data_IF_042049551528
#
_entry.id   IF_042049551528
#
_cell.length_a   1.000
_cell.length_b   1.000
_cell.length_c   1.000
_cell.angle_alpha   90.00
_cell.angle_beta   90.00
_cell.angle_gamma   90.00
#
_symmetry.space_group_name_H-M   'P 1'
#
loop_
_entity.id
_entity.type
_entity.pdbx_description
1 polymer ?
#
# COMPACT_ATOMS: atom_id res chain seq x y z
N UNK A 1 -2.39 -16.67 -1.66
CA UNK A 1 -3.22 -17.25 -0.78
C UNK A 1 -3.16 -16.06 0.24
N UNK A 2 -2.25 -14.58 0.53
CA UNK A 2 -2.47 -13.68 0.91
C UNK A 2 -3.63 -13.08 0.66
N UNK A 3 -3.77 -12.73 -0.89
CA UNK A 3 -4.79 -11.92 -0.78
C UNK A 3 -6.65 -12.26 -0.46
N UNK A 4 -6.69 -13.68 -0.41
CA UNK A 4 -7.85 -13.92 -0.21
C UNK A 4 -7.98 -13.88 1.70
N UNK A 5 -6.81 -14.00 2.52
CA UNK A 5 -7.08 -14.02 3.67
C UNK A 5 -7.08 -12.09 4.44
N UNK A 6 -6.42 -11.48 2.93
CA UNK A 6 -6.43 -9.78 2.98
C UNK A 6 -8.23 -9.18 3.08
N UNK A 7 -8.50 -10.30 1.77
CA UNK A 7 -10.23 -10.03 1.64
C UNK A 7 -10.92 -10.80 2.94
N UNK A 8 -10.70 -11.55 3.21
CA UNK A 8 -11.55 -12.66 4.37
C UNK A 8 -11.00 -11.40 5.45
N UNK A 9 -10.33 -10.88 5.83
CA UNK A 9 -10.08 -9.92 7.20
C UNK A 9 -10.46 -8.41 6.93
N UNK A 10 -10.81 -8.07 5.64
CA UNK A 10 -11.59 -7.30 5.38
C UNK A 10 -10.66 -6.20 5.06
N UNK A 11 -9.71 -6.07 4.88
CA UNK A 11 -8.30 -4.91 4.67
C UNK A 11 -8.14 -5.16 2.99
N UNK A 12 -8.81 -5.89 2.31
CA UNK A 12 -9.01 -5.61 0.52
C UNK A 12 -10.02 -5.64 0.16
N UNK A 13 -10.65 -5.67 -1.03
CA UNK A 13 -11.81 -6.05 -1.88
C UNK A 13 -11.32 -5.82 -3.57
N UNK A 14 -12.12 -7.40 -4.04
CA UNK A 14 -12.32 -7.41 -5.14
C UNK A 14 -13.21 -6.84 -5.71
N UNK A 15 -12.73 -5.68 -7.15
CA UNK A 15 -13.10 -5.42 -8.16
C UNK A 15 -13.70 -5.99 -9.40
N UNK A 16 -14.20 -6.66 -10.38
CA UNK A 16 -14.35 -7.32 -11.21
C UNK A 16 -14.52 -6.16 -12.02
N UNK A 17 -13.29 -5.94 -12.99
CA UNK A 17 -13.14 -4.71 -13.80
C UNK A 17 -13.14 -4.99 -15.51
N UNK A 18 -13.07 -6.81 -16.19
CA UNK A 18 -13.64 -7.22 -17.19
C UNK A 18 -13.69 -8.96 -16.67
N UNK A 19 -14.84 -9.51 -17.57
CA UNK A 19 -14.93 -10.90 -17.17
C UNK A 19 -14.23 -11.76 -18.38
N UNK A 20 -13.75 -11.16 -19.68
CA UNK A 20 -13.22 -11.60 -20.90
C UNK A 20 -12.03 -10.87 -21.14
N UNK A 21 -11.07 -11.02 -21.42
CA UNK A 21 -10.45 -11.92 -20.35
C UNK A 21 -10.62 -11.63 -18.88
N UNK A 22 -11.06 -12.11 -17.55
CA UNK A 22 -11.35 -11.96 -16.38
C UNK A 22 -9.91 -11.05 -15.90
N UNK A 23 -10.36 -10.04 -15.33
CA UNK A 23 -9.45 -8.80 -14.99
C UNK A 23 -10.02 -8.59 -13.59
N UNK A 24 -9.50 -8.89 -12.36
CA UNK A 24 -9.53 -8.19 -10.88
C UNK A 24 -9.08 -7.04 -10.71
N UNK A 25 -9.24 -6.20 -10.30
CA UNK A 25 -8.86 -5.06 -9.55
C UNK A 25 -8.61 -4.88 -7.88
N UNK A 26 -7.84 -5.17 -7.42
CA UNK A 26 -7.58 -4.84 -5.62
C UNK A 26 -7.77 -3.35 -4.75
N UNK A 27 -8.87 -3.39 -4.61
CA UNK A 27 -8.67 -2.08 -3.63
C UNK A 27 -8.63 -1.47 -2.10
N UNK A 28 -8.00 -1.43 -1.45
CA UNK A 28 -7.81 -1.24 0.16
C UNK A 28 -9.41 -0.88 0.27
N UNK A 29 -10.15 -1.12 1.33
CA UNK A 29 -10.74 -0.99 2.43
C UNK A 29 -10.64 0.02 2.90
N UNK A 30 -11.46 0.83 3.73
CA UNK A 30 -11.13 2.06 5.05
C UNK A 30 -10.08 1.34 5.83
N UNK A 31 -10.41 -0.35 6.26
CA UNK A 31 -10.27 -0.63 6.91
C UNK A 31 -8.28 -0.67 7.00
N UNK A 32 -8.65 -1.09 5.50
CA UNK A 32 -6.95 -1.30 4.69
C UNK A 32 -6.46 -0.06 4.76
N UNK A 33 -6.80 0.99 4.41
CA UNK A 33 -6.53 2.18 4.36
C UNK A 33 -5.83 2.97 5.77
N UNK A 34 -6.81 2.79 7.32
CA UNK A 34 -6.28 2.79 8.24
C UNK A 34 -5.49 1.86 9.06
N UNK A 35 -4.46 1.21 7.70
CA UNK A 35 -3.48 0.26 8.71
C UNK A 35 -2.30 0.87 7.97
N UNK A 36 -1.98 1.94 6.55
CA UNK A 36 -1.18 2.53 6.45
C UNK A 36 -0.02 2.88 7.23
N UNK A 37 -0.31 3.99 8.41
CA UNK A 37 -0.27 4.59 9.11
C UNK A 37 1.15 3.50 10.06
N UNK A 38 0.17 2.57 10.10
CA UNK A 38 1.34 1.64 11.42
C UNK A 38 1.61 0.81 10.49
N UNK A 39 1.95 0.67 9.37
CA UNK A 39 3.07 -0.17 8.02
C UNK A 39 3.95 0.86 8.38
N UNK A 40 3.74 2.48 7.35
CA UNK A 40 4.48 3.49 7.72
C UNK A 40 5.60 3.66 8.88
N UNK A 41 4.90 3.95 10.30
CA UNK A 41 5.78 3.50 11.64
C UNK A 41 6.47 2.64 11.55
N UNK A 42 6.21 1.54 11.59
CA UNK A 42 7.04 0.23 11.49
C UNK A 42 7.99 0.51 10.24
N UNK A 43 8.10 0.82 9.38
CA UNK A 43 8.66 0.75 8.31
C UNK A 43 10.00 2.34 8.85
N UNK A 44 9.35 3.27 9.41
CA UNK A 44 10.16 4.11 10.09
C UNK A 44 11.23 4.19 11.19
N UNK A 45 10.77 2.48 11.91
CA UNK A 45 11.52 2.15 13.02
C UNK A 45 12.50 1.12 12.65
N UNK A 46 12.25 0.58 11.35
CA UNK A 46 12.90 -0.45 10.60
C UNK A 46 14.41 0.57 10.08
N UNK A 47 14.12 1.55 9.25
CA UNK A 47 14.92 2.28 8.62
C UNK A 47 15.91 2.91 9.29
N UNK A 48 15.81 3.59 10.75
CA UNK A 48 16.59 4.06 11.67
C UNK A 48 17.18 2.51 12.36
N UNK A 49 17.10 2.16 12.64
CA UNK A 49 17.39 0.69 13.98
C UNK A 49 18.37 -0.25 12.80
N UNK A 50 17.91 -0.53 11.56
CA UNK A 50 18.25 -1.83 11.07
C UNK A 50 18.98 -1.20 9.64
N UNK A 51 19.03 0.04 9.25
CA UNK A 51 19.43 0.45 8.08
C UNK A 51 20.84 -0.71 7.45
N UNK A 52 21.35 -1.12 8.23
CA UNK A 52 22.48 -2.24 7.57
C UNK A 52 22.03 -3.31 7.15
N UNK A 53 20.79 -3.91 7.81
CA UNK A 53 19.49 -5.09 7.29
C UNK A 53 19.03 -4.55 6.41
N UNK A 54 18.04 -3.68 5.98
CA UNK A 54 17.50 -3.28 5.66
C UNK A 54 17.77 -2.23 3.92
N UNK A 55 19.56 -1.91 3.73
CA UNK A 55 19.64 -1.08 2.94
C UNK A 55 21.06 -1.68 2.65
N UNK A 56 21.52 -1.56 1.32
CA UNK A 56 22.54 -1.99 1.22
C UNK A 56 24.09 -1.38 1.30
N UNK A 57 23.74 -0.13 1.17
CA UNK A 57 24.72 0.84 1.77
C UNK A 57 24.75 1.42 3.51
N UNK A 58 23.92 0.55 3.77
CA UNK A 58 23.75 0.50 5.40
C UNK A 58 23.55 2.00 5.90
N UNK A 59 22.82 2.87 5.14
CA UNK A 59 22.72 4.00 5.52
C UNK A 59 21.05 4.32 5.83
N UNK A 60 20.68 4.62 7.09
CA UNK A 60 19.43 5.30 7.64
C UNK A 60 18.98 6.24 7.02
N UNK A 61 17.47 6.11 6.00
CA UNK A 61 16.66 7.26 5.52
C UNK A 61 15.69 7.57 6.04
N UNK A 62 14.78 8.54 5.82
CA UNK A 62 13.86 8.95 6.14
C UNK A 62 12.36 8.29 5.04
N UNK A 63 11.25 8.63 5.37
CA UNK A 63 10.34 7.82 5.05
C UNK A 63 10.06 8.82 3.95
N UNK A 64 10.16 10.12 3.87
CA UNK A 64 9.92 10.90 2.81
C UNK A 64 11.08 10.94 1.45
N UNK A 65 12.38 9.95 2.05
CA UNK A 65 13.78 9.77 1.10
C UNK A 65 12.90 8.19 0.53
N UNK A 66 12.33 7.50 1.17
CA UNK A 66 11.70 6.16 0.33
C UNK A 66 10.56 6.24 -0.11
N UNK A 67 9.14 6.94 0.12
CA UNK A 67 8.55 7.12 -0.36
C UNK A 67 8.05 8.63 -0.86
N UNK A 68 9.00 9.35 -1.64
CA UNK A 68 8.66 10.66 -2.02
C UNK A 68 6.94 11.00 -2.15
N UNK A 69 6.80 11.51 -1.64
CA UNK A 69 5.25 11.85 -1.75
C UNK A 69 4.95 12.74 -2.90
N UNK A 70 4.13 11.76 -4.32
CA UNK A 70 4.04 11.95 -5.71
C UNK A 70 2.89 12.33 -5.35
N UNK A 71 2.42 14.27 -5.59
CA UNK A 71 1.26 15.00 -5.97
C UNK A 71 0.75 14.55 -6.87
N UNK A 72 0.08 13.45 -6.95
CA UNK A 72 -0.47 12.83 -8.22
C UNK A 72 -1.09 11.28 -8.28
N UNK A 73 -1.73 11.41 -7.57
CA UNK A 73 -2.37 9.75 -7.48
C UNK A 73 -3.92 9.90 -6.83
N UNK A 74 -4.12 10.82 -6.59
CA UNK A 74 -5.84 11.12 -6.13
C UNK A 74 -6.57 11.98 -7.49
N UNK A 75 -6.72 10.91 -8.77
CA UNK A 75 -7.36 11.64 -9.62
C UNK A 75 -9.03 10.89 -9.01
N UNK A 76 -9.34 11.12 -8.05
CA UNK A 76 -11.34 11.34 -8.07
C UNK A 76 -11.81 10.65 -9.44
N UNK A 77 -11.90 9.55 -9.64
CA UNK A 77 -12.45 8.74 -10.79
C UNK A 77 -13.95 9.08 -10.63
N UNK A 78 -14.24 10.34 -9.75
CA UNK A 78 -15.81 10.75 -10.21
C UNK A 78 -16.50 10.21 -11.53
N UNK A 79 -17.40 9.13 -11.89
CA UNK A 79 -18.23 9.04 -12.67
C UNK A 79 -19.00 10.11 -13.50
N UNK A 80 -18.94 11.52 -13.68
CA UNK A 80 -20.09 11.90 -14.36
C UNK A 80 -21.51 11.30 -14.87
N UNK A 81 -22.51 11.51 -14.22
CA UNK A 81 -24.02 11.60 -15.16
C UNK A 81 -24.11 12.49 -15.73
#
# INVERSE_FOLDING_TARGET
>A
MWLRELEEAGFIRAGIVRECPRVVEWELTEKGNDTIPILMSFLAFDTKWYADEVFEDSRARTLDEIYPSSPGCLEDHTPAL
#
